data_IF_427824723056
#
_entry.id   IF_427824723056
#
_cell.length_a   1.000
_cell.length_b   1.000
_cell.length_c   1.000
_cell.angle_alpha   90.00
_cell.angle_beta   90.00
_cell.angle_gamma   90.00
#
_symmetry.space_group_name_H-M   'P 1'
#
loop_
_entity.id
_entity.type
_entity.pdbx_description
1 polymer ?
#
# COMPACT_ATOMS: atom_id res chain seq x y z
N UNK A 1 -4.22 16.54 -5.16
CA UNK A 1 -3.02 15.97 -4.20
C UNK A 1 -2.09 15.67 -5.23
N UNK A 2 -1.59 16.12 -5.80
CA UNK A 2 0.06 15.33 -6.80
C UNK A 2 0.91 14.92 -6.24
N UNK A 3 1.28 14.90 -4.39
CA UNK A 3 2.32 15.32 -4.03
C UNK A 3 3.11 13.69 -3.36
N UNK A 4 3.07 12.67 -4.15
CA UNK A 4 3.79 11.47 -3.90
C UNK A 4 4.23 10.41 -4.87
N UNK A 5 3.39 10.74 -6.03
CA UNK A 5 3.66 9.94 -7.50
C UNK A 5 5.06 10.58 -8.34
N UNK A 6 5.54 11.57 -7.58
CA UNK A 6 6.64 12.19 -8.31
C UNK A 6 8.08 12.15 -7.99
N UNK A 7 8.74 11.16 -7.13
CA UNK A 7 9.50 10.97 -6.26
C UNK A 7 9.75 9.25 -6.73
N UNK A 8 9.14 8.21 -7.40
CA UNK A 8 9.29 7.40 -7.39
C UNK A 8 9.51 6.09 -8.91
N UNK A 9 9.82 7.62 -10.30
CA UNK A 9 9.46 7.04 -11.27
C UNK A 9 10.88 7.47 -12.30
N UNK A 10 10.97 6.70 -12.93
CA UNK A 10 12.58 7.44 -13.78
C UNK A 10 11.44 7.97 -14.75
N UNK A 11 11.95 8.76 -14.73
CA UNK A 11 11.74 9.86 -16.35
C UNK A 11 12.92 10.58 -17.20
N UNK A 12 12.42 10.34 -18.48
CA UNK A 12 13.72 11.10 -19.37
C UNK A 12 13.44 12.18 -19.60
N UNK A 13 14.71 12.91 -20.20
CA UNK A 13 14.82 14.26 -20.24
C UNK A 13 12.76 15.40 -20.75
N UNK A 14 12.60 14.45 -21.75
CA UNK A 14 11.14 14.43 -22.34
C UNK A 14 9.83 14.40 -21.31
N UNK A 15 10.48 14.04 -20.20
CA UNK A 15 8.95 13.57 -18.75
C UNK A 15 8.53 11.85 -19.38
N UNK A 16 8.85 11.42 -19.79
CA UNK A 16 7.84 10.16 -20.39
C UNK A 16 8.84 8.97 -19.02
N UNK A 17 7.82 8.33 -19.14
CA UNK A 17 7.79 7.05 -18.05
C UNK A 17 8.85 6.10 -18.86
N UNK A 18 9.66 5.63 -18.33
CA UNK A 18 10.63 4.51 -18.90
C UNK A 18 10.32 3.32 -18.42
N UNK A 19 10.48 3.36 -17.26
CA UNK A 19 9.54 2.12 -16.32
C UNK A 19 8.83 1.35 -16.82
N UNK A 20 8.76 -0.50 -16.59
CA UNK A 20 7.51 -0.86 -17.17
C UNK A 20 6.50 -1.41 -15.95
N UNK A 21 6.77 -1.39 -15.23
CA UNK A 21 5.74 -0.84 -13.93
C UNK A 21 6.51 -0.29 -12.86
N UNK A 22 5.20 0.52 -11.84
CA UNK A 22 5.89 0.74 -10.57
C UNK A 22 5.73 -0.53 -9.53
N UNK A 23 6.06 -0.82 -9.20
CA UNK A 23 6.50 -1.78 -8.14
C UNK A 23 5.51 -1.24 -6.58
N UNK A 24 4.40 -2.13 -5.73
CA UNK A 24 3.92 -2.19 -4.73
C UNK A 24 4.60 -1.76 -3.74
N UNK A 25 4.72 -0.75 -2.57
CA UNK A 25 5.38 -1.01 -1.37
C UNK A 25 4.77 -1.31 -0.30
N UNK A 26 5.94 -2.04 0.52
CA UNK A 26 4.93 -2.55 2.00
C UNK A 26 4.76 -1.28 2.92
N UNK A 27 3.54 -1.33 3.22
CA UNK A 27 3.36 -0.73 4.50
C UNK A 27 3.83 -0.02 5.78
N UNK A 28 4.03 -1.65 6.03
CA UNK A 28 4.82 -1.41 7.47
C UNK A 28 6.38 -1.12 7.35
N UNK A 29 7.19 -1.15 5.92
CA UNK A 29 8.43 -1.09 6.51
C UNK A 29 8.77 -0.18 5.09
N UNK A 30 7.93 0.43 4.09
CA UNK A 30 8.33 0.97 2.99
C UNK A 30 9.32 0.55 1.75
N UNK A 31 9.68 -0.67 2.27
CA UNK A 31 10.17 -1.65 1.18
C UNK A 31 9.86 -1.68 -0.10
N UNK A 32 10.42 -2.27 -1.03
CA UNK A 32 9.80 -2.74 -2.46
C UNK A 32 9.46 -4.54 -2.31
N UNK A 33 8.28 -4.12 -2.91
CA UNK A 33 7.76 -5.84 -3.06
C UNK A 33 8.30 -6.32 -4.82
N UNK A 34 9.25 -7.20 -4.10
CA UNK A 34 9.41 -8.16 -5.51
C UNK A 34 8.44 -8.80 -5.90
N UNK A 35 8.44 -9.24 -7.44
CA UNK A 35 7.39 -9.97 -8.42
C UNK A 35 7.91 -11.76 -7.70
N UNK A 36 9.03 -11.92 -7.28
CA UNK A 36 9.42 -13.07 -6.75
C UNK A 36 8.97 -13.18 -5.22
N UNK A 37 8.60 -12.43 -4.20
CA UNK A 37 8.45 -12.08 -2.94
C UNK A 37 6.74 -12.89 -2.95
N UNK A 38 6.81 -14.52 -2.84
CA UNK A 38 5.70 -15.13 -2.78
C UNK A 38 4.58 -15.02 -1.71
N UNK A 39 5.86 -14.82 0.09
CA UNK A 39 5.12 -14.38 1.41
C UNK A 39 4.39 -13.32 1.08
N UNK A 40 4.85 -12.43 0.13
CA UNK A 40 4.12 -11.16 0.57
C UNK A 40 2.29 -11.06 0.25
N UNK A 41 1.55 -10.49 1.17
CA UNK A 41 0.28 -10.42 1.24
C UNK A 41 -0.17 -9.22 0.78
N UNK A 42 -1.60 -8.40 0.33
CA UNK A 42 -2.55 -7.28 0.45
C UNK A 42 -3.62 -8.05 1.41
N UNK A 43 -3.72 -7.28 2.00
CA UNK A 43 -5.02 -7.40 2.95
C UNK A 43 -6.06 -6.54 2.52
N UNK A 44 -7.41 -6.22 2.83
CA UNK A 44 -7.92 -5.43 2.53
C UNK A 44 -9.10 -5.27 3.72
N UNK A 45 -9.28 -4.42 4.20
CA UNK A 45 -10.03 -4.47 6.00
C UNK A 45 -10.93 -2.94 5.58
N UNK A 46 -12.22 -3.99 5.99
CA UNK A 46 -13.06 -3.21 4.98
C UNK A 46 -13.21 -2.11 6.52
N UNK A 47 -13.73 -0.52 6.11
CA UNK A 47 -14.12 0.17 7.07
C UNK A 47 -15.57 -0.13 7.10
N UNK A 48 -15.71 0.23 8.59
CA UNK A 48 -17.35 0.02 9.46
C UNK A 48 -17.46 1.92 9.71
N UNK A 49 -18.81 1.84 9.46
CA UNK A 49 -19.00 3.14 10.09
C UNK A 49 -19.50 2.80 11.83
N UNK A 50 -19.19 4.42 12.30
CA UNK A 50 -18.90 3.96 14.13
C UNK A 50 -20.50 3.86 14.68
N UNK A 51 -21.48 4.23 13.73
CA UNK A 51 -22.87 4.59 14.49
C UNK A 51 -24.04 3.36 14.07
N UNK A 52 -23.40 2.60 12.86
CA UNK A 52 -24.45 1.98 12.62
C UNK A 52 -23.48 0.16 12.17
N UNK A 53 -22.41 0.38 12.72
CA UNK A 53 -21.42 -1.13 12.50
C UNK A 53 -21.68 -1.92 11.13
N UNK A 54 -22.18 -1.05 9.96
CA UNK A 54 -22.21 -1.63 8.56
C UNK A 54 -20.85 -0.86 8.00
N UNK A 55 -20.61 -2.16 7.07
CA UNK A 55 -19.51 -1.47 5.88
C UNK A 55 -20.03 -0.46 4.82
N UNK A 56 -19.25 0.44 5.24
CA UNK A 56 -19.06 1.79 4.19
C UNK A 56 -18.29 1.40 2.78
N UNK A 57 -18.25 0.10 1.98
CA UNK A 57 -18.33 -0.12 0.79
C UNK A 57 -16.66 0.06 0.70
N UNK A 58 -15.83 0.78 1.54
CA UNK A 58 -14.83 1.45 1.24
C UNK A 58 -13.51 0.38 2.19
N UNK A 59 -12.57 0.11 1.50
CA UNK A 59 -11.42 -0.49 1.60
C UNK A 59 -10.26 0.02 2.37
N UNK A 60 -9.18 -0.21 3.53
CA UNK A 60 -8.11 0.42 3.40
C UNK A 60 -7.21 -0.91 3.40
N UNK A 61 -6.35 -0.87 2.16
CA UNK A 61 -5.61 -1.99 1.76
C UNK A 61 -3.98 -1.54 2.27
N UNK A 62 -3.76 -3.02 2.70
CA UNK A 62 -2.20 -3.01 3.56
C UNK A 62 -1.51 -3.99 2.66
N UNK A 63 -0.27 -3.85 2.45
CA UNK A 63 0.50 -4.46 1.94
C UNK A 63 1.90 -4.89 2.55
N UNK A 64 1.82 -6.09 2.94
CA UNK A 64 3.19 -6.89 3.69
C UNK A 64 4.38 -7.23 3.17
N UNK A 65 5.30 -7.18 2.93
CA UNK A 65 6.43 -7.71 2.27
C UNK A 65 7.06 -8.99 3.50
N UNK A 66 7.40 -9.74 2.34
CA UNK A 66 7.86 -11.65 3.07
C UNK A 66 8.99 -11.37 3.64
N UNK A 67 9.81 -10.33 4.02
CA UNK A 67 10.71 -9.90 5.00
C UNK A 67 9.92 -9.89 6.39
N UNK A 68 9.02 -9.13 6.86
CA UNK A 68 8.58 -8.86 7.87
C UNK A 68 7.38 -10.31 8.66
N UNK A 69 6.80 -10.59 7.83
CA UNK A 69 6.23 -11.94 8.35
C UNK A 69 7.59 -13.16 8.24
N UNK A 70 8.65 -13.16 7.82
CA UNK A 70 9.53 -14.16 7.87
C UNK A 70 10.06 -13.91 9.68
N UNK A 71 10.50 -12.20 9.99
CA UNK A 71 10.51 -12.26 11.39
C UNK A 71 9.66 -12.13 12.65
N UNK A 72 8.02 -11.81 12.20
CA UNK A 72 7.34 -11.89 13.39
C UNK A 72 6.40 -11.06 13.14
N UNK A 73 7.45 -9.62 12.83
CA UNK A 73 6.79 -8.03 12.89
C UNK A 73 6.10 -8.23 12.00
N UNK A 74 5.08 -8.67 11.61
CA UNK A 74 3.75 -8.85 10.79
C UNK A 74 2.76 -8.03 11.82
N UNK A 75 2.64 -7.98 12.67
CA UNK A 75 1.07 -8.03 13.91
C UNK A 75 1.66 -6.56 14.25
N UNK A 76 2.93 -5.92 14.72
CA UNK A 76 3.51 -4.80 14.80
C UNK A 76 2.95 -3.38 14.39
N UNK A 77 2.25 -3.70 13.14
CA UNK A 77 1.58 -2.57 11.91
C UNK A 77 1.33 -1.82 12.74
N UNK A 78 1.67 -0.79 13.73
CA UNK A 78 1.08 0.94 13.83
C UNK A 78 0.57 1.36 13.19
N UNK A 79 0.94 1.21 11.48
CA UNK A 79 0.59 2.37 10.75
C UNK A 79 -0.59 2.21 9.88
N UNK A 80 -1.70 2.14 10.88
CA UNK A 80 -3.24 2.43 10.66
C UNK A 80 -3.24 3.64 10.47
N UNK A 81 -3.79 4.28 8.82
CA UNK A 81 -4.18 5.37 8.75
C UNK A 81 -5.36 5.87 9.53
N UNK A 82 -5.36 7.10 9.93
CA UNK A 82 -6.83 7.65 10.58
C UNK A 82 -7.35 7.53 9.84
N UNK A 83 -8.83 7.60 9.96
CA UNK A 83 -9.90 8.02 8.42
C UNK A 83 -9.40 9.07 8.42
N UNK A 84 -9.22 9.53 6.99
CA UNK A 84 -8.84 10.33 6.36
C UNK A 84 -9.54 9.90 5.20
N UNK A 85 -11.15 10.38 4.45
CA UNK A 85 -11.27 9.89 3.28
C UNK A 85 -10.22 9.65 1.97
N UNK A 86 -10.66 9.08 1.39
CA UNK A 86 -9.44 8.70 -0.44
C UNK A 86 -8.84 7.43 -0.33
N UNK A 87 -8.97 6.63 0.65
CA UNK A 87 -8.20 5.27 -0.01
C UNK A 87 -9.10 4.84 -1.23
N UNK A 88 -8.63 5.05 -2.35
CA UNK A 88 -9.36 4.57 -3.71
C UNK A 88 -7.72 3.60 -3.89
N UNK A 89 -8.14 2.51 -4.16
CA UNK A 89 -7.60 1.79 -4.63
C UNK A 89 -6.25 2.46 -6.20
N UNK A 90 -4.78 2.30 -6.26
CA UNK A 90 -4.39 2.09 -7.77
C UNK A 90 -3.50 0.91 -7.35
N UNK A 91 -3.95 -0.18 -7.75
CA UNK A 91 -2.97 -1.45 -8.33
C UNK A 91 -2.91 -0.63 -9.57
#
# INVERSE_FOLDING_TARGET
MQGLRRLLNMQNDAGEFVDLYVPRKCSASSRIICAKDHPSIQMNVAEVDKVTGRFNGYFKTCSICGAIRRMGESDDFSGWPRPTASSQRTD
#
